data_IF_818563532713
#
_entry.id   IF_818563532713
#
_cell.length_a   1.000
_cell.length_b   1.000
_cell.length_c   1.000
_cell.angle_alpha   90.00
_cell.angle_beta   90.00
_cell.angle_gamma   90.00
#
_symmetry.space_group_name_H-M   'P 1'
#
loop_
_entity.id
_entity.type
_entity.pdbx_description
1 polymer ?
#
# COMPACT_ATOMS: atom_id res chain seq x y z
N UNK A 1 7.45 14.71 -22.90
CA UNK A 1 7.53 14.64 -22.01
C UNK A 1 7.75 12.92 -21.50
N UNK A 2 8.99 12.46 -21.39
CA UNK A 2 8.42 10.90 -21.18
C UNK A 2 7.72 10.79 -19.85
N UNK A 3 6.78 9.70 -20.12
CA UNK A 3 5.95 8.84 -19.23
C UNK A 3 6.94 7.86 -18.40
N UNK A 4 7.09 7.96 -16.84
CA UNK A 4 7.72 6.44 -16.29
C UNK A 4 7.22 5.75 -15.45
N UNK A 5 6.81 4.87 -15.90
CA UNK A 5 5.98 3.73 -14.94
C UNK A 5 7.41 3.05 -14.04
N UNK A 6 6.97 3.20 -12.90
CA UNK A 6 8.09 2.96 -11.80
C UNK A 6 7.49 1.68 -11.05
N UNK A 7 7.66 0.46 -10.94
CA UNK A 7 6.77 -1.02 -11.34
C UNK A 7 7.58 -1.65 -10.36
N UNK A 8 6.80 -2.63 -8.91
CA UNK A 8 7.13 -3.52 -8.38
C UNK A 8 8.07 -4.95 -9.73
N UNK A 9 9.63 -5.03 -9.29
CA UNK A 9 9.67 -6.51 -10.17
C UNK A 9 8.83 -7.61 -9.35
N UNK A 10 7.63 -8.18 -9.84
CA UNK A 10 6.49 -8.94 -9.85
C UNK A 10 6.68 -10.09 -10.90
N UNK A 11 6.66 -10.78 -11.28
CA UNK A 11 6.64 -11.84 -12.58
C UNK A 11 5.33 -11.61 -13.25
N UNK A 12 4.35 -11.23 -12.79
CA UNK A 12 3.29 -11.52 -13.15
C UNK A 12 2.63 -10.41 -13.65
N UNK A 13 2.91 -8.98 -13.51
CA UNK A 13 3.20 -7.44 -13.92
C UNK A 13 3.79 -7.65 -15.81
N UNK A 14 4.66 -8.58 -15.95
CA UNK A 14 5.51 -8.54 -16.82
C UNK A 14 4.86 -9.34 -18.09
N UNK A 15 3.61 -9.28 -18.76
CA UNK A 15 3.28 -9.78 -20.11
C UNK A 15 4.13 -9.30 -20.85
N UNK A 16 4.07 -9.80 -22.02
CA UNK A 16 4.63 -9.52 -23.54
C UNK A 16 3.71 -8.68 -24.02
N UNK A 17 2.26 -8.40 -23.58
CA UNK A 17 1.53 -7.18 -23.91
C UNK A 17 1.81 -6.34 -23.07
N UNK A 18 1.94 -6.10 -21.84
CA UNK A 18 2.10 -4.98 -21.00
C UNK A 18 3.33 -4.26 -21.68
N UNK A 19 4.36 -5.06 -22.08
CA UNK A 19 5.55 -4.29 -22.68
C UNK A 19 5.29 -3.76 -23.75
N UNK A 20 4.74 -4.50 -25.03
CA UNK A 20 4.08 -3.78 -26.08
C UNK A 20 3.45 -2.20 -25.85
N UNK A 21 2.62 -2.89 -24.75
CA UNK A 21 1.69 -1.47 -24.58
C UNK A 21 2.29 -0.17 -24.33
N UNK A 22 3.33 -0.96 -23.60
CA UNK A 22 4.07 0.46 -23.05
C UNK A 22 4.94 1.24 -23.93
N UNK A 23 5.56 0.43 -24.98
CA UNK A 23 6.57 0.58 -26.32
C UNK A 23 5.19 1.83 -27.07
N UNK A 24 4.64 1.29 -27.61
CA UNK A 24 3.06 2.14 -27.84
C UNK A 24 3.18 3.01 -27.33
N UNK A 25 2.43 3.60 -26.07
CA UNK A 25 2.44 4.57 -25.76
C UNK A 25 3.73 5.64 -25.06
N UNK A 26 4.75 5.02 -25.50
CA UNK A 26 6.16 5.81 -25.39
C UNK A 26 6.22 5.95 -23.33
N UNK A 27 6.00 5.06 -22.96
CA UNK A 27 6.21 5.09 -21.23
C UNK A 27 7.42 3.70 -21.20
N UNK A 28 8.31 4.94 -20.12
CA UNK A 28 9.24 4.17 -19.89
C UNK A 28 9.25 3.68 -18.62
N UNK A 29 9.05 1.78 -18.64
CA UNK A 29 9.19 0.88 -17.69
C UNK A 29 10.08 1.04 -16.97
N UNK A 30 9.90 1.28 -15.71
CA UNK A 30 11.60 0.77 -14.44
C UNK A 30 11.28 0.29 -13.47
N UNK A 31 11.93 -1.15 -13.31
CA UNK A 31 11.56 -2.26 -12.47
C UNK A 31 12.44 -1.80 -11.10
N UNK A 32 12.04 -1.72 -10.26
CA UNK A 32 12.42 -1.57 -9.10
C UNK A 32 13.45 -3.06 -8.93
N UNK A 33 14.74 -2.71 -7.86
CA UNK A 33 15.24 -4.10 -7.14
C UNK A 33 14.22 -4.73 -6.11
N UNK A 34 14.40 -5.68 -6.50
CA UNK A 34 13.76 -6.98 -5.98
C UNK A 34 13.41 -6.17 -4.07
N UNK A 35 12.41 -6.80 -3.37
CA UNK A 35 12.70 -5.95 -2.30
C UNK A 35 12.61 -4.31 -1.97
N UNK A 36 12.93 -4.07 -2.28
CA UNK A 36 12.93 -2.14 -2.80
C UNK A 36 11.54 -1.80 -2.75
N UNK A 37 9.99 -2.17 -2.80
CA UNK A 37 8.88 -1.78 -3.16
C UNK A 37 8.77 -0.63 -1.86
N UNK A 38 9.29 -1.31 -0.50
CA UNK A 38 9.01 -0.64 0.49
C UNK A 38 9.74 1.02 0.88
N UNK A 39 10.79 1.22 -0.35
CA UNK A 39 11.19 2.20 -0.42
C UNK A 39 11.46 2.96 -1.46
N UNK A 40 11.83 2.73 -2.28
CA UNK A 40 11.80 3.36 -3.54
C UNK A 40 9.85 3.51 -4.54
N UNK A 41 8.91 2.73 -4.40
CA UNK A 41 7.87 2.52 -4.81
C UNK A 41 6.97 3.98 -4.20
N UNK A 42 6.80 4.89 -4.71
CA UNK A 42 6.19 5.87 -4.33
C UNK A 42 4.30 5.82 -3.39
N UNK A 43 3.96 4.89 -4.20
CA UNK A 43 2.33 4.22 -3.93
C UNK A 43 2.55 3.23 -2.64
N UNK A 44 3.96 2.70 -2.34
CA UNK A 44 4.16 2.24 -0.83
C UNK A 44 3.87 3.10 -0.19
N UNK A 45 5.44 4.01 -0.15
CA UNK A 45 6.04 4.77 0.85
C UNK A 45 4.77 5.72 1.35
N UNK A 46 3.91 6.61 0.25
CA UNK A 46 3.59 7.69 0.93
C UNK A 46 2.00 7.76 1.03
N UNK A 47 1.52 6.14 0.12
CA UNK A 47 0.33 6.33 -0.20
C UNK A 47 -0.31 4.91 0.97
N UNK A 48 0.30 4.10 0.81
CA UNK A 48 -0.19 2.98 1.63
C UNK A 48 0.11 3.19 3.02
N UNK A 49 1.29 3.64 3.45
CA UNK A 49 1.39 4.09 5.08
C UNK A 49 0.86 4.98 5.60
N UNK A 50 0.13 6.16 4.96
CA UNK A 50 -0.60 6.97 5.86
C UNK A 50 -1.84 5.89 5.60
N UNK A 51 -2.18 5.11 4.36
CA UNK A 51 -3.40 4.77 4.38
C UNK A 51 -3.61 3.27 5.80
N UNK A 52 -2.40 2.73 6.28
CA UNK A 52 -2.68 1.45 6.91
C UNK A 52 -2.44 2.41 8.49
N UNK A 53 -1.36 3.78 8.61
CA UNK A 53 -1.54 4.17 9.67
C UNK A 53 -2.90 4.35 10.17
N UNK A 54 -3.84 5.16 9.13
CA UNK A 54 -5.68 5.00 9.51
C UNK A 54 -6.11 4.16 10.14
N UNK A 55 -6.12 2.96 9.05
CA UNK A 55 -6.41 1.59 9.12
C UNK A 55 -6.07 1.09 10.39
N UNK A 56 -4.95 1.32 11.18
CA UNK A 56 -4.74 1.26 12.93
C UNK A 56 -5.32 1.80 13.56
N UNK A 57 -5.39 3.32 13.72
CA UNK A 57 -5.46 4.14 14.17
C UNK A 57 -7.27 3.87 14.52
N UNK A 58 -8.64 3.54 13.67
CA UNK A 58 -9.56 2.89 13.51
C UNK A 58 -9.85 1.91 14.49
N UNK A 59 -8.80 0.95 13.81
CA UNK A 59 -9.26 -0.61 14.64
C UNK A 59 -8.59 -0.63 15.88
N UNK A 60 -7.51 0.43 16.30
CA UNK A 60 -7.34 0.95 17.80
C UNK A 60 -8.37 1.57 18.68
N UNK A 61 -9.51 2.46 18.02
CA UNK A 61 -10.80 2.99 18.33
C UNK A 61 -11.70 1.93 18.83
N UNK A 62 -11.88 0.95 18.03
CA UNK A 62 -12.43 -0.02 17.80
C UNK A 62 -12.54 -0.98 19.02
N UNK A 63 -11.37 -1.71 18.94
CA UNK A 63 -10.78 -2.21 20.08
C UNK A 63 -10.84 -1.45 21.78
N UNK A 64 -10.90 -0.58 21.68
CA UNK A 64 -10.67 0.30 22.81
C UNK A 64 -12.05 0.79 23.39
N UNK A 65 -12.98 0.82 22.42
CA UNK A 65 -14.30 0.75 22.41
C UNK A 65 -15.44 -0.38 23.03
N UNK A 66 -14.72 -1.45 22.80
CA UNK A 66 -15.01 -2.88 22.93
C UNK A 66 -14.84 -3.40 24.54
N UNK A 67 -14.04 -2.56 24.90
CA UNK A 67 -12.77 -2.75 26.18
C UNK A 67 -14.03 -2.29 27.74
N UNK A 68 -15.31 -1.27 27.17
CA UNK A 68 -15.98 -0.59 28.16
C UNK A 68 -17.15 -1.97 28.75
N UNK A 69 -16.47 -3.07 29.24
CA UNK A 69 -16.99 -4.37 30.16
C UNK A 69 -18.22 -3.39 30.72
N UNK A 70 -19.36 -3.88 31.84
CA UNK A 70 -20.15 -3.18 32.62
C UNK A 70 -19.47 -2.98 33.78
N UNK A 71 -19.47 -1.77 34.05
CA UNK A 71 -18.68 -0.92 35.69
C UNK A 71 -19.38 -2.41 36.81
N UNK A 72 -18.21 -2.52 37.36
CA UNK A 72 -18.72 -3.03 38.55
C UNK A 72 -19.35 -2.46 39.59
N UNK A 73 -20.75 -2.64 39.78
CA UNK A 73 -21.92 -2.01 40.66
C UNK A 73 -20.59 -2.08 42.21
N UNK A 74 -21.01 -0.79 42.87
CA UNK A 74 -20.25 -0.76 44.27
C UNK A 74 -21.89 -1.30 44.74
N UNK A 75 -21.57 -2.54 45.66
CA UNK A 75 -22.29 -3.76 46.26
C UNK A 75 -22.53 -1.87 47.56
N UNK A 76 -24.49 -2.58 47.45
CA UNK A 76 -25.03 -1.56 48.76
C UNK A 76 -26.06 -2.51 49.25
#
# INVERSE_FOLDING_TARGET
RPFLLAMARCLLYISKYVVDTTKSLHIVLVRLPPNAIHLLQPLHVAVLSSFKLRLKSLIDVLVAGNCEGPSPNPAL
#
